data_IF_289918666295
#
_entry.id   IF_289918666295
#
_cell.length_a   1.000
_cell.length_b   1.000
_cell.length_c   1.000
_cell.angle_alpha   90.00
_cell.angle_beta   90.00
_cell.angle_gamma   90.00
#
_symmetry.space_group_name_H-M   'P 1'
#
loop_
_entity.id
_entity.type
_entity.pdbx_description
1 polymer ?
#
# COMPACT_ATOMS: atom_id res chain seq x y z
N UNK A 1 30.82 25.36 -1.08
CA UNK A 1 29.48 25.66 -1.53
C UNK A 1 29.52 24.70 -3.04
N UNK A 2 30.26 24.15 -3.55
CA UNK A 2 30.28 23.44 -4.74
C UNK A 2 29.81 21.81 -4.75
N UNK A 3 30.22 21.20 -3.63
CA UNK A 3 30.19 19.84 -2.74
C UNK A 3 28.42 20.02 -2.94
N UNK A 4 28.03 21.33 -1.79
CA UNK A 4 26.41 20.96 -1.19
C UNK A 4 25.63 20.99 -2.61
N UNK A 5 25.71 22.40 -3.48
CA UNK A 5 24.94 21.65 -4.66
C UNK A 5 25.03 20.47 -5.29
N UNK A 6 25.77 20.13 -4.88
CA UNK A 6 26.56 18.47 -5.98
C UNK A 6 25.58 17.65 -4.95
N UNK A 7 25.37 17.67 -3.98
CA UNK A 7 24.57 16.50 -2.91
C UNK A 7 22.89 16.70 -3.13
N UNK A 8 22.86 18.46 -3.41
CA UNK A 8 20.96 18.53 -3.92
C UNK A 8 20.75 17.89 -4.95
N UNK A 9 21.41 18.26 -5.90
CA UNK A 9 21.30 17.23 -7.44
C UNK A 9 21.02 16.33 -7.56
N UNK A 10 22.04 15.31 -6.69
CA UNK A 10 22.45 14.11 -6.81
C UNK A 10 21.21 13.78 -6.01
N UNK A 11 20.78 14.02 -4.64
CA UNK A 11 19.34 13.63 -4.14
C UNK A 11 17.90 13.88 -4.21
N UNK A 12 18.40 14.83 -5.11
CA UNK A 12 16.58 15.41 -6.29
C UNK A 12 16.80 14.12 -7.43
N UNK A 13 17.65 13.75 -8.05
CA UNK A 13 17.81 12.84 -9.24
C UNK A 13 17.27 11.10 -8.27
N UNK A 14 18.15 11.13 -7.46
CA UNK A 14 18.05 9.95 -6.55
C UNK A 14 16.57 9.67 -6.20
N UNK A 15 15.56 10.74 -5.77
CA UNK A 15 14.13 11.25 -5.76
C UNK A 15 13.51 10.62 -6.35
N UNK A 16 13.28 11.75 -7.80
CA UNK A 16 12.99 11.01 -8.78
C UNK A 16 12.92 9.86 -9.34
N UNK A 17 14.27 9.19 -9.62
CA UNK A 17 14.60 7.56 -9.54
C UNK A 17 13.86 6.76 -8.75
N UNK A 18 13.52 6.95 -7.58
CA UNK A 18 12.87 6.14 -6.39
C UNK A 18 11.09 6.43 -6.71
N UNK A 19 10.71 7.68 -7.57
CA UNK A 19 9.32 7.73 -7.67
C UNK A 19 8.94 7.09 -8.64
N UNK A 20 9.76 7.06 -9.78
CA UNK A 20 9.60 6.41 -10.97
C UNK A 20 9.66 4.44 -10.37
N UNK A 21 10.91 4.26 -9.94
CA UNK A 21 10.11 2.87 -9.58
C UNK A 21 9.78 2.25 -8.79
N UNK A 22 9.06 2.66 -7.52
CA UNK A 22 7.93 2.50 -6.86
C UNK A 22 6.26 2.93 -7.72
N UNK A 23 6.48 4.34 -8.66
CA UNK A 23 5.81 4.29 -9.15
C UNK A 23 4.59 3.90 -10.34
N UNK A 24 6.09 2.50 -10.76
CA UNK A 24 5.60 1.38 -11.45
C UNK A 24 4.52 0.08 -11.18
N UNK A 25 4.71 -0.31 -9.50
CA UNK A 25 3.58 -0.71 -9.01
C UNK A 25 2.40 -0.57 -8.21
N UNK A 26 2.54 1.05 -7.95
CA UNK A 26 1.51 1.74 -7.81
C UNK A 26 0.60 2.31 -8.93
N UNK A 27 1.07 1.91 -10.44
CA UNK A 27 0.34 2.53 -11.27
C UNK A 27 -0.25 0.97 -11.60
N UNK A 28 0.31 0.18 -11.19
CA UNK A 28 -0.30 -1.18 -11.67
C UNK A 28 -1.63 -1.37 -10.67
N UNK A 29 -1.02 -0.93 -9.02
CA UNK A 29 -2.12 -1.26 -8.49
C UNK A 29 -3.21 0.19 -8.74
N UNK A 30 -2.89 0.95 -8.89
CA UNK A 30 -4.31 2.23 -9.09
C UNK A 30 -5.31 1.97 -10.41
N UNK A 31 -4.22 1.59 -11.39
CA UNK A 31 -5.22 0.76 -12.35
C UNK A 31 -6.17 -0.13 -11.98
N UNK A 32 -5.88 -1.26 -11.36
CA UNK A 32 -6.56 -2.07 -10.55
C UNK A 32 -7.78 -1.57 -9.58
N UNK A 33 -7.49 -0.94 -9.09
CA UNK A 33 -8.19 -0.04 -7.90
C UNK A 33 -9.03 0.69 -8.64
N UNK A 34 -8.84 1.54 -10.31
CA UNK A 34 -10.20 2.21 -10.86
C UNK A 34 -11.11 1.14 -11.06
N UNK A 35 -10.99 -0.14 -11.65
CA UNK A 35 -11.57 -0.85 -12.51
C UNK A 35 -12.47 -1.60 -11.32
N UNK A 36 -12.09 -1.46 -9.71
CA UNK A 36 -13.40 -2.00 -8.87
C UNK A 36 -13.52 -0.81 -8.57
N UNK A 37 -13.36 0.65 -8.62
CA UNK A 37 -13.66 1.91 -8.28
C UNK A 37 -15.04 1.85 -8.82
N UNK A 38 -14.73 1.55 -10.35
CA UNK A 38 -15.95 1.70 -11.38
C UNK A 38 -17.23 0.94 -10.98
N UNK A 39 -16.91 -0.02 -10.84
CA UNK A 39 -18.46 -1.17 -9.98
C UNK A 39 -18.97 -0.47 -8.57
N UNK A 40 -18.40 0.45 -7.67
CA UNK A 40 -19.05 0.59 -6.06
C UNK A 40 -19.11 1.65 -6.82
N UNK A 41 -19.30 2.82 -7.85
CA UNK A 41 -19.00 4.23 -8.04
C UNK A 41 -20.49 4.55 -8.20
N UNK A 42 -21.19 3.71 -9.10
CA UNK A 42 -22.58 3.88 -9.47
C UNK A 42 -23.75 3.80 -8.50
N UNK A 43 -23.16 3.51 -7.21
CA UNK A 43 -24.42 3.28 -6.13
C UNK A 43 -24.06 4.10 -4.65
N UNK A 44 -22.63 4.67 -4.63
CA UNK A 44 -22.11 5.22 -3.84
C UNK A 44 -21.76 6.81 -3.66
N UNK A 45 -21.53 7.07 -2.82
CA UNK A 45 -20.90 8.47 -3.15
C UNK A 45 -19.05 8.53 -3.56
N UNK A 46 -18.55 9.42 -4.47
CA UNK A 46 -17.33 9.12 -4.91
C UNK A 46 -16.45 9.03 -3.42
N UNK A 47 -16.64 9.34 -2.09
CA UNK A 47 -15.52 9.19 -1.06
C UNK A 47 -15.96 7.66 -0.67
N UNK A 48 -16.99 7.16 -0.43
CA UNK A 48 -17.15 5.50 0.02
C UNK A 48 -16.63 4.65 -0.71
N UNK A 49 -17.20 5.11 -2.49
CA UNK A 49 -16.80 4.18 -3.47
C UNK A 49 -14.82 4.18 -3.52
N UNK A 50 -14.44 5.09 -3.03
CA UNK A 50 -12.90 5.27 -2.89
C UNK A 50 -12.41 4.67 -1.75
N UNK A 51 -12.86 4.73 -0.49
CA UNK A 51 -12.73 4.28 0.34
C UNK A 51 -12.42 2.81 0.48
N UNK A 52 -13.59 1.88 0.04
CA UNK A 52 -14.15 1.11 -0.19
C UNK A 52 -13.49 -0.20 -1.60
N UNK A 53 -12.81 1.23 -3.02
CA UNK A 53 -12.32 0.18 -3.46
C UNK A 53 -10.72 -0.21 -3.00
N UNK A 54 -10.14 0.76 -2.50
CA UNK A 54 -9.13 0.97 -1.91
C UNK A 54 -8.64 0.15 -0.62
N UNK A 55 -9.90 0.16 0.13
CA UNK A 55 -9.82 -1.27 0.99
C UNK A 55 -9.70 -2.53 0.50
N UNK A 56 -10.66 -3.48 -0.35
CA UNK A 56 -10.36 -3.78 -1.12
C UNK A 56 -9.11 -4.23 -1.10
N UNK A 57 -8.47 -3.42 -2.03
CA UNK A 57 -7.01 -3.38 -2.58
C UNK A 57 -5.80 -3.80 -1.81
N UNK A 58 -6.30 -2.98 -0.34
CA UNK A 58 -5.04 -3.50 0.45
C UNK A 58 -5.33 -4.48 1.23
N UNK A 59 -6.39 -5.00 1.55
CA UNK A 59 -6.81 -6.20 1.91
C UNK A 59 -6.45 -7.43 0.98
N UNK A 60 -6.76 -7.33 -0.19
CA UNK A 60 -6.21 -8.91 -0.90
C UNK A 60 -4.59 -8.59 -0.81
N UNK A 61 -4.13 -7.28 -0.91
CA UNK A 61 -2.58 -6.97 -1.21
C UNK A 61 -1.52 -7.57 0.32
N UNK A 62 -2.29 -7.35 1.41
CA UNK A 62 -1.68 -7.77 2.88
C UNK A 62 -2.39 -9.22 2.87
N UNK A 63 -3.56 -9.84 2.61
CA UNK A 63 -3.76 -11.54 2.37
C UNK A 63 -2.15 -11.68 2.11
N UNK A 64 -1.80 -11.67 0.78
CA UNK A 64 -1.29 -11.98 -0.17
C UNK A 64 0.22 -12.17 0.49
N UNK A 65 0.60 -10.59 1.23
CA UNK A 65 1.51 -10.45 2.02
C UNK A 65 2.33 -11.85 3.09
N UNK A 66 0.52 -11.77 3.64
CA UNK A 66 1.06 -12.21 5.07
C UNK A 66 0.51 -13.94 4.77
N UNK A 67 -0.16 -14.63 4.14
CA UNK A 67 -0.65 -15.72 4.04
C UNK A 67 0.06 -16.80 3.13
N UNK A 68 0.52 -15.64 1.96
CA UNK A 68 1.98 -16.49 1.38
C UNK A 68 3.40 -17.15 2.04
N UNK A 69 3.69 -16.40 2.87
CA UNK A 69 4.79 -16.76 3.94
C UNK A 69 4.07 -17.48 5.09
N UNK A 70 2.93 -17.67 5.95
CA UNK A 70 2.58 -18.61 6.60
C UNK A 70 2.50 -19.84 6.00
N UNK A 71 1.55 -19.94 4.94
CA UNK A 71 1.67 -21.21 4.10
C UNK A 71 2.51 -21.88 3.93
N UNK A 72 4.03 -20.95 3.24
CA UNK A 72 4.76 -21.65 3.15
C UNK A 72 5.98 -22.26 4.21
N UNK A 73 5.63 -21.51 5.75
CA UNK A 73 6.35 -21.69 6.74
C UNK A 73 5.46 -23.01 7.48
N UNK A 74 4.87 -23.44 6.98
CA UNK A 74 3.69 -24.81 7.21
C UNK A 74 4.14 -25.52 6.44
N UNK A 75 4.54 -25.66 5.53
CA UNK A 75 5.31 -26.55 4.71
C UNK A 75 6.38 -27.58 5.00
N UNK A 76 7.22 -26.41 5.91
CA UNK A 76 8.54 -26.85 6.29
C UNK A 76 8.56 -26.97 7.69
N UNK A 77 7.42 -26.89 8.66
CA UNK A 77 6.85 -27.28 10.32
C UNK A 77 6.81 -28.62 10.27
N UNK A 78 6.09 -29.23 8.48
CA UNK A 78 5.80 -30.49 8.23
C UNK A 78 7.04 -31.67 8.28
N UNK A 79 8.64 -31.12 8.69
CA UNK A 79 9.25 -31.94 7.83
C UNK A 79 10.70 -32.10 9.15
N UNK A 80 10.00 -31.41 10.57
CA UNK A 80 10.06 -32.21 11.71
C UNK A 80 9.09 -33.03 12.25
N UNK A 81 9.09 -34.17 12.76
CA UNK A 81 8.29 -34.80 13.53
C UNK A 81 7.96 -34.36 14.78
N UNK A 82 7.43 -32.95 14.85
CA UNK A 82 6.73 -32.39 16.31
C UNK A 82 5.48 -33.82 16.71
N UNK A 83 5.13 -34.11 17.73
CA UNK A 83 3.87 -35.08 18.13
C UNK A 83 3.17 -34.30 17.85
N UNK A 84 2.05 -34.85 17.26
CA UNK A 84 0.79 -34.31 17.36
C UNK A 84 0.52 -33.88 18.71
N UNK A 85 0.51 -34.58 19.90
CA UNK A 85 0.17 -33.67 20.69
C UNK A 85 0.77 -32.16 21.09
N UNK A 86 2.26 -31.90 20.50
CA UNK A 86 2.72 -31.01 20.94
C UNK A 86 2.41 -29.37 19.87
N UNK A 87 1.75 -30.37 18.95
CA UNK A 87 1.38 -29.46 17.84
C UNK A 87 -0.22 -28.53 18.65
N UNK A 88 -0.22 -27.32 17.66
CA UNK A 88 -1.57 -26.52 17.81
C UNK A 88 -2.88 -27.29 17.96
N UNK A 89 -3.68 -27.21 18.06
CA UNK A 89 -5.14 -28.17 17.66
C UNK A 89 -5.56 -27.34 16.48
N UNK A 90 -6.69 -28.10 16.08
CA UNK A 90 -7.43 -27.63 14.66
C UNK A 90 -7.94 -26.54 15.23
N UNK A 91 -8.45 -26.43 16.58
CA UNK A 91 -9.31 -25.33 16.37
C UNK A 91 -8.12 -24.18 17.09
N UNK A 92 -6.99 -23.98 17.74
CA UNK A 92 -6.08 -23.17 17.42
C UNK A 92 -5.65 -23.02 16.44
N UNK A 93 -5.30 -23.17 15.14
CA UNK A 93 -5.39 -22.99 13.97
C UNK A 93 -6.14 -22.31 13.43
N UNK A 94 -7.43 -22.86 13.64
CA UNK A 94 -8.37 -22.14 13.13
C UNK A 94 -9.03 -20.34 13.63
N UNK A 95 -8.93 -20.11 15.40
CA UNK A 95 -8.52 -19.20 15.74
C UNK A 95 -7.63 -18.47 15.15
N UNK A 96 -6.35 -18.72 15.51
CA UNK A 96 -4.90 -17.93 14.65
C UNK A 96 -5.48 -17.23 13.39
N UNK A 97 -6.25 -18.35 12.49
CA UNK A 97 -6.59 -17.76 11.10
C UNK A 97 -7.44 -16.43 11.14
N UNK A 98 -8.47 -16.95 12.27
CA UNK A 98 -9.69 -15.82 12.14
C UNK A 98 -8.84 -14.46 12.63
N UNK A 99 -8.16 -14.64 13.68
CA UNK A 99 -7.56 -13.62 14.47
C UNK A 99 -6.50 -12.58 13.36
N UNK A 100 -6.19 -13.29 12.57
CA UNK A 100 -5.24 -12.97 11.25
C UNK A 100 -6.06 -12.01 9.85
N UNK A 101 -7.22 -13.01 9.54
CA UNK A 101 -8.24 -12.18 9.09
C UNK A 101 -8.65 -10.97 9.41
N UNK A 102 -9.09 -10.54 10.66
CA UNK A 102 -9.77 -9.59 11.04
C UNK A 102 -8.59 -8.73 11.75
N UNK A 103 -7.26 -8.85 11.74
CA UNK A 103 -6.40 -8.14 11.82
C UNK A 103 -5.85 -7.19 10.53
N UNK A 104 -5.88 -8.08 9.35
CA UNK A 104 -5.56 -7.56 8.28
C UNK A 104 -6.88 -6.82 7.42
N UNK A 105 -7.85 -7.08 8.05
CA UNK A 105 -8.82 -6.68 7.60
C UNK A 105 -8.92 -5.03 8.67
N UNK A 106 -8.71 -5.15 9.42
CA UNK A 106 -8.43 -3.52 10.38
C UNK A 106 -7.23 -2.82 9.92
N UNK A 107 -5.92 -3.64 9.51
CA UNK A 107 -4.89 -2.80 8.88
C UNK A 107 -5.19 -2.26 7.45
N UNK A 108 -6.15 -2.95 6.68
CA UNK A 108 -6.32 -2.51 5.59
C UNK A 108 -7.23 -1.11 5.29
N UNK A 109 -8.39 -1.51 6.53
CA UNK A 109 -9.12 0.17 6.38
C UNK A 109 -8.63 1.45 7.30
N UNK A 110 -7.48 0.89 8.01
CA UNK A 110 -6.38 2.40 8.10
C UNK A 110 -5.51 2.85 7.44
N UNK A 111 -5.24 1.90 6.15
CA UNK A 111 -4.11 2.51 4.98
C UNK A 111 -4.91 2.82 3.64
N UNK A 112 -6.55 2.34 4.50
CA UNK A 112 -7.41 2.82 3.22
C UNK A 112 -7.64 4.52 2.94
N UNK A 113 -7.80 4.80 4.57
CA UNK A 113 -8.17 6.09 5.13
C UNK A 113 -6.47 7.46 5.14
N UNK A 114 -5.40 6.51 5.15
CA UNK A 114 -4.06 6.91 4.73
C UNK A 114 -3.92 7.53 3.62
N UNK A 115 -4.58 7.09 2.56
CA UNK A 115 -4.03 6.42 1.30
C UNK A 115 -5.28 7.85 0.71
N UNK A 116 -6.09 8.02 1.17
CA UNK A 116 -7.02 9.03 0.95
C UNK A 116 -6.82 10.57 0.30
N UNK A 117 -5.63 10.53 0.63
CA UNK A 117 -5.18 12.26 0.71
C UNK A 117 -4.54 12.14 -0.89
N UNK A 118 -3.61 11.20 -0.79
CA UNK A 118 -2.84 11.29 -2.02
C UNK A 118 -3.61 10.75 -3.13
N UNK A 119 -4.77 9.86 -3.16
CA UNK A 119 -5.64 9.10 -4.22
C UNK A 119 -6.41 11.18 -4.92
N UNK A 120 -6.54 11.77 -3.49
CA UNK A 120 -7.14 13.19 -3.90
C UNK A 120 -6.23 13.97 -4.86
N UNK A 121 -4.70 14.33 -4.52
CA UNK A 121 -3.61 14.92 -4.92
C UNK A 121 -3.01 14.04 -5.94
N UNK A 122 -3.70 13.00 -6.24
CA UNK A 122 -3.42 12.45 -7.94
C UNK A 122 -4.35 12.44 -9.17
N UNK A 123 -5.32 12.93 -8.39
CA UNK A 123 -6.91 13.03 -9.27
C UNK A 123 -6.47 14.75 -9.72
N UNK A 124 -6.75 15.64 -9.00
CA UNK A 124 -6.18 16.66 -8.96
C UNK A 124 -5.46 16.82 -10.03
N UNK A 125 -3.74 16.50 -9.61
CA UNK A 125 -2.69 16.25 -10.60
C UNK A 125 -2.94 15.88 -11.90
N UNK A 126 -3.58 14.78 -12.24
CA UNK A 126 -4.53 13.66 -13.10
C UNK A 126 -5.07 14.79 -13.70
N UNK A 127 -6.43 15.57 -13.44
CA UNK A 127 -7.14 17.01 -14.19
C UNK A 127 -5.72 17.46 -14.74
N UNK A 128 -5.35 18.29 -14.40
CA UNK A 128 -4.12 19.30 -14.37
C UNK A 128 -3.33 18.99 -15.86
N UNK A 129 -3.53 17.38 -15.78
CA UNK A 129 -2.20 17.27 -16.95
C UNK A 129 -3.22 17.36 -18.30
N UNK A 130 -4.40 16.72 -18.05
CA UNK A 130 -5.77 15.70 -19.14
C UNK A 130 -5.41 17.46 -19.52
N UNK A 131 -5.45 18.94 -18.85
CA UNK A 131 -6.20 20.04 -19.71
C UNK A 131 -4.94 20.26 -20.84
N UNK A 132 -3.67 19.90 -20.56
CA UNK A 132 -2.15 19.75 -21.20
C UNK A 132 -1.87 19.04 -22.30
N UNK A 133 -2.46 17.42 -21.70
CA UNK A 133 -2.25 16.51 -23.01
C UNK A 133 -3.53 15.51 -23.20
N UNK A 134 -4.35 15.60 -24.64
CA UNK A 134 -5.55 14.79 -24.04
C UNK A 134 -5.05 12.95 -23.79
N UNK A 135 -4.03 12.67 -24.15
CA UNK A 135 -3.88 11.44 -23.86
C UNK A 135 -4.42 10.82 -22.29
N UNK A 136 -5.63 10.51 -21.92
CA UNK A 136 -5.80 9.62 -20.61
C UNK A 136 -5.12 8.97 -19.53
N UNK A 137 -4.15 8.15 -20.29
CA UNK A 137 -2.97 7.43 -20.33
C UNK A 137 -1.63 8.10 -19.34
N UNK A 138 -1.35 8.84 -20.87
CA UNK A 138 -0.52 10.02 -19.76
C UNK A 138 -0.76 11.00 -18.34
N UNK A 139 -1.89 11.20 -18.57
CA UNK A 139 -2.61 12.29 -17.41
C UNK A 139 -2.72 11.09 -16.10
N UNK A 140 -3.09 9.89 -16.69
CA UNK A 140 -3.77 8.82 -14.97
C UNK A 140 -1.89 8.32 -14.37
N UNK A 141 -0.83 8.58 -15.93
CA UNK A 141 0.63 8.09 -14.90
C UNK A 141 1.40 9.64 -14.40
N UNK A 142 0.91 10.41 -14.94
CA UNK A 142 1.40 11.64 -14.28
C UNK A 142 0.35 11.85 -12.82
N UNK A 143 -1.04 11.78 -12.14
CA UNK A 143 -1.44 11.65 -11.74
C UNK A 143 -0.94 10.73 -10.22
N UNK A 144 -0.60 9.38 -10.92
CA UNK A 144 0.28 8.15 -10.01
C UNK A 144 1.60 8.86 -9.77
N UNK A 145 2.15 9.35 -10.43
CA UNK A 145 3.75 9.80 -10.48
C UNK A 145 3.44 10.86 -8.90
N UNK A 146 2.68 11.92 -9.59
CA UNK A 146 2.87 13.01 -8.66
C UNK A 146 2.61 12.65 -7.12
N UNK A 147 1.46 11.55 -7.13
CA UNK A 147 0.74 11.15 -5.92
C UNK A 147 2.14 10.41 -4.88
N UNK A 148 2.78 9.62 -5.41
CA UNK A 148 4.35 8.81 -5.38
C UNK A 148 5.29 9.59 -4.56
N UNK A 149 5.56 11.03 -5.92
CA UNK A 149 6.53 11.86 -5.23
C UNK A 149 6.00 12.83 -4.31
N UNK A 150 4.78 13.31 -4.16
CA UNK A 150 4.46 13.92 -3.12
C UNK A 150 4.42 12.95 -1.79
N UNK A 151 4.31 11.53 -1.89
CA UNK A 151 4.14 10.31 -0.68
C UNK A 151 5.60 10.49 -0.48
N UNK A 152 6.31 10.49 -1.04
CA UNK A 152 8.00 10.01 -0.81
C UNK A 152 8.52 10.95 -0.28
N UNK A 153 7.70 12.37 -0.80
CA UNK A 153 8.58 13.83 0.31
C UNK A 153 7.71 13.67 1.21
N UNK A 154 6.61 13.55 1.82
CA UNK A 154 5.97 13.47 2.70
C UNK A 154 6.48 12.82 3.81
N UNK A 155 7.05 11.46 3.09
CA UNK A 155 7.90 9.92 4.17
C UNK A 155 8.84 10.56 4.40
N UNK A 156 9.69 12.00 3.77
CA UNK A 156 11.48 11.80 3.94
C UNK A 156 11.26 13.14 4.62
N UNK A 157 10.30 13.99 4.90
CA UNK A 157 10.13 15.09 5.64
C UNK A 157 9.15 15.45 7.07
N UNK A 158 7.94 14.46 6.98
CA UNK A 158 6.52 14.13 8.07
C UNK A 158 7.69 13.04 8.80
N UNK A 159 7.74 12.07 7.98
CA UNK A 159 8.14 10.73 9.22
C UNK A 159 9.49 10.81 9.86
N UNK A 160 10.49 11.94 9.71
CA UNK A 160 11.33 11.82 10.68
C UNK A 160 10.73 12.37 11.87
N UNK A 161 9.68 12.85 11.73
CA UNK A 161 9.10 13.75 12.61
C UNK A 161 7.67 13.15 13.41
N UNK A 162 6.96 12.32 12.96
CA UNK A 162 5.86 11.03 13.08
C UNK A 162 5.97 9.69 13.23
N UNK A 163 7.58 9.48 12.70
CA UNK A 163 7.55 8.04 13.45
C UNK A 163 8.06 7.19 12.13
N UNK A 164 8.92 6.54 12.03
CA UNK A 164 9.35 5.21 11.61
C UNK A 164 8.44 4.52 12.23
N UNK A 165 7.92 4.39 13.52
CA UNK A 165 6.89 3.52 14.29
C UNK A 165 5.51 3.82 13.61
N UNK A 166 4.99 4.76 12.35
CA UNK A 166 3.88 4.18 11.92
C UNK A 166 4.31 2.89 10.52
N UNK A 167 5.33 3.01 9.62
CA UNK A 167 6.03 1.59 8.76
C UNK A 167 5.89 0.41 9.96
N UNK A 168 6.85 0.54 11.37
CA UNK A 168 7.16 -0.17 12.17
C UNK A 168 5.56 -0.89 13.43
N UNK A 169 4.77 -0.04 13.28
CA UNK A 169 3.90 -0.43 13.75
C UNK A 169 2.78 -1.26 13.36
N UNK A 170 2.70 -0.44 12.00
CA UNK A 170 1.72 -1.77 10.18
C UNK A 170 2.39 -2.64 10.51
N UNK A 171 3.71 -2.98 10.43
CA UNK A 171 4.59 -4.59 10.08
C UNK A 171 4.28 -4.89 11.25
N UNK A 172 4.53 -4.50 12.53
CA UNK A 172 4.25 -4.93 14.17
C UNK A 172 2.52 -5.93 14.27
N UNK A 173 1.40 -4.83 13.62
CA UNK A 173 0.36 -5.18 13.98
C UNK A 173 0.43 -5.89 12.79
N UNK A 174 0.80 -5.98 11.78
CA UNK A 174 0.27 -7.66 11.03
C UNK A 174 1.18 -8.79 11.31
N UNK A 175 2.44 -8.68 11.75
CA UNK A 175 3.04 -9.78 12.62
C UNK A 175 3.01 -10.29 13.85
N UNK A 176 2.78 -9.14 14.68
CA UNK A 176 3.32 -9.23 15.89
C UNK A 176 2.12 -8.70 16.77
N UNK A 177 1.19 -8.27 16.52
CA UNK A 177 -0.08 -7.94 17.55
C UNK A 177 -0.95 -9.26 17.49
#
# INVERSE_FOLDING_TARGET
MAGLLENIVFSFVDLVRQTILLGIPVFILAFIGKKIHASFSKDHSWLKATVFSTYILFFVLIMLVYFVPFFLGRADFNQGAVPETLGPSFIDELLRFIVAVLRVGIVSAMLSALVLPFIFLGTAISESVQKRTPNKIVSFAGGVFGSVFVGIVAVLFLLPAIGIDVVAGTIYLIYFA
#
